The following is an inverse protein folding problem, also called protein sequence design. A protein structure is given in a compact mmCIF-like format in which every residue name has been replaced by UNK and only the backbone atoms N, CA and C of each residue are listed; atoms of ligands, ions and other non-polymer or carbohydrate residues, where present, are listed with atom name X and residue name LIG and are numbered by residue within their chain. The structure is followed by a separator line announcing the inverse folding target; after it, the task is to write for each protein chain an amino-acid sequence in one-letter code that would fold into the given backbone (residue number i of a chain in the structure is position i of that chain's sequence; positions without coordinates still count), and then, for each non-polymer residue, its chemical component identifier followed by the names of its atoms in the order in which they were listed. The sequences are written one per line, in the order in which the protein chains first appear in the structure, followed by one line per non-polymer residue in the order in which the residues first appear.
data_IF_485684642050
#
_entry.id   IF_485684642050
#
_cell.length_a   1.000
_cell.length_b   1.000
_cell.length_c   1.000
_cell.angle_alpha   90.00
_cell.angle_beta   90.00
_cell.angle_gamma   90.00
#
_symmetry.space_group_name_H-M   'P 1'
#
loop_
_entity.id
_entity.type
_entity.pdbx_description
1 polymer ?
#
# COMPACT_ATOMS: atom_id res chain seq x y z
N UNK A 1 33.02 6.94 3.54
CA UNK A 1 32.57 6.60 2.49
C UNK A 1 31.70 5.33 2.67
N UNK A 2 31.73 4.73 4.01
CA UNK A 2 30.36 3.50 4.60
C UNK A 2 29.20 3.76 4.88
N UNK A 3 29.28 5.44 5.48
CA UNK A 3 27.75 6.06 5.92
C UNK A 3 26.70 5.90 4.74
N UNK A 4 27.33 6.62 3.62
CA UNK A 4 25.95 6.21 2.68
C UNK A 4 25.49 4.76 2.13
N UNK A 5 26.82 3.91 1.94
CA UNK A 5 26.38 2.92 1.32
C UNK A 5 25.56 2.01 2.58
N UNK A 6 25.89 2.08 3.69
CA UNK A 6 25.29 1.75 5.03
C UNK A 6 23.66 1.68 5.52
N UNK A 7 23.44 3.56 4.87
CA UNK A 7 22.16 3.57 4.47
C UNK A 7 21.26 3.03 3.13
N UNK A 8 21.97 3.09 2.62
CA UNK A 8 21.71 2.37 0.98
C UNK A 8 21.23 1.03 1.31
N UNK A 9 22.32 0.15 2.09
CA UNK A 9 21.84 -1.44 2.71
C UNK A 9 20.56 -1.48 3.85
N UNK A 10 20.62 -0.51 4.90
CA UNK A 10 19.51 -0.09 5.77
C UNK A 10 18.22 -0.33 4.89
N UNK A 11 17.87 1.09 3.93
CA UNK A 11 16.83 1.17 3.30
C UNK A 11 15.70 0.13 2.57
N UNK A 12 17.26 -1.26 2.00
CA UNK A 12 17.34 -2.18 1.35
C UNK A 12 16.59 -3.21 2.16
N UNK A 13 17.33 -3.64 3.43
CA UNK A 13 16.75 -4.22 4.44
C UNK A 13 15.28 -4.25 4.69
N UNK A 14 15.20 -2.49 5.05
CA UNK A 14 13.49 -2.63 5.09
C UNK A 14 12.53 -2.73 4.11
N UNK A 15 12.51 -2.45 2.68
CA UNK A 15 12.34 -3.14 1.68
C UNK A 15 12.24 -4.55 1.48
N UNK A 16 13.04 -4.76 1.99
CA UNK A 16 12.89 -6.80 1.61
C UNK A 16 12.14 -7.63 3.49
N UNK A 17 12.10 -6.44 4.33
CA UNK A 17 11.42 -6.36 5.43
C UNK A 17 9.59 -6.51 4.62
N UNK A 18 9.37 -5.30 4.24
CA UNK A 18 7.77 -5.17 3.74
C UNK A 18 7.67 -5.88 2.62
N UNK A 19 8.29 -6.15 1.52
CA UNK A 19 7.76 -7.78 1.10
C UNK A 19 7.30 -8.94 1.68
N UNK A 20 8.21 -8.96 2.98
CA UNK A 20 8.04 -10.31 3.61
C UNK A 20 6.41 -9.98 4.70
N UNK A 21 6.33 -8.75 5.16
CA UNK A 21 5.27 -8.69 5.49
C UNK A 21 4.14 -8.69 4.42
N UNK A 22 4.24 -8.03 3.15
CA UNK A 22 3.48 -8.24 2.50
C UNK A 22 2.71 -9.85 1.68
N UNK A 23 3.76 -10.13 2.15
CA UNK A 23 3.36 -11.69 1.71
C UNK A 23 2.70 -12.57 3.03
N UNK A 24 3.19 -12.25 3.81
CA UNK A 24 2.30 -12.68 5.38
C UNK A 24 0.68 -11.71 5.28
N UNK A 25 0.74 -10.63 5.10
CA UNK A 25 -0.76 -9.87 4.94
C UNK A 25 -1.68 -11.09 3.78
N UNK A 26 -0.94 -10.95 2.88
CA UNK A 26 -2.15 -11.85 1.76
C UNK A 26 -1.97 -13.14 2.41
N UNK A 27 -1.55 -13.97 3.40
CA UNK A 27 -1.68 -15.19 3.89
C UNK A 27 -3.04 -14.69 4.91
N UNK A 28 -3.05 -13.95 5.99
CA UNK A 28 -3.86 -13.69 6.90
C UNK A 28 -5.11 -13.32 5.97
N UNK A 29 -5.34 -12.24 5.21
CA UNK A 29 -6.60 -12.24 4.69
C UNK A 29 -7.08 -13.69 3.74
N UNK A 30 -6.36 -14.61 3.35
CA UNK A 30 -6.91 -15.57 2.49
C UNK A 30 -7.66 -16.55 4.10
N UNK A 31 -6.84 -16.48 5.08
CA UNK A 31 -6.97 -17.34 5.99
C UNK A 31 -8.25 -16.98 7.05
N UNK A 32 -8.62 -15.42 6.94
CA UNK A 32 -9.82 -14.17 7.74
C UNK A 32 -8.99 -14.05 9.06
N UNK A 33 -7.45 -14.69 9.05
CA UNK A 33 -7.18 -13.51 10.31
C UNK A 33 -7.40 -12.50 10.72
N UNK A 34 -8.13 -11.83 10.80
CA UNK A 34 -8.25 -10.36 11.47
C UNK A 34 -6.71 -9.99 12.63
N UNK A 35 -7.20 -10.85 13.54
CA UNK A 35 -5.74 -10.27 14.30
C UNK A 35 -4.72 -10.62 14.07
N UNK A 36 -3.86 -11.17 13.45
CA UNK A 36 -2.72 -11.87 12.52
C UNK A 36 -2.90 -10.16 11.54
N UNK A 37 -3.68 -10.23 10.61
CA UNK A 37 -3.41 -8.50 9.84
C UNK A 37 -3.56 -7.34 10.71
N UNK A 38 -4.18 -7.18 12.07
CA UNK A 38 -4.08 -5.89 12.60
C UNK A 38 -2.32 -5.98 12.90
N UNK A 39 -1.88 -6.89 13.51
CA UNK A 39 -0.73 -7.16 13.94
C UNK A 39 0.52 -6.69 12.06
N UNK A 40 0.57 -7.26 11.37
CA UNK A 40 1.12 -6.68 10.58
C UNK A 40 0.80 -5.56 9.75
N UNK A 41 -0.18 -4.90 10.15
CA UNK A 41 -0.16 -3.41 9.69
C UNK A 41 0.95 -3.05 10.47
N UNK A 42 0.59 -2.99 11.67
CA UNK A 42 0.98 -2.04 12.96
C UNK A 42 2.85 -2.23 12.59
N UNK A 43 3.23 -3.54 12.35
CA UNK A 43 4.72 -3.70 12.28
C UNK A 43 5.03 -2.70 10.49
N UNK A 44 4.03 -2.90 9.78
CA UNK A 44 4.46 -2.47 8.18
C UNK A 44 4.29 -0.70 8.80
N UNK A 45 3.73 -0.05 9.39
CA UNK A 45 3.43 1.58 9.60
C UNK A 45 4.58 1.74 10.28
N UNK A 46 5.23 0.76 11.36
CA UNK A 46 6.67 1.23 12.00
C UNK A 46 7.97 0.93 10.76
N UNK A 47 7.72 0.29 10.18
CA UNK A 47 8.82 -0.30 8.98
C UNK A 47 8.91 1.25 8.22
N UNK A 48 7.76 1.66 7.88
CA UNK A 48 7.65 3.22 6.84
C UNK A 48 7.94 4.00 7.85
N UNK A 49 7.58 4.25 8.97
CA UNK A 49 8.56 5.68 9.75
C UNK A 49 9.81 4.89 9.77
N UNK A 50 10.83 4.12 10.03
CA UNK A 50 11.95 3.58 9.66
C UNK A 50 12.46 3.99 8.31
N UNK A 51 11.94 3.88 7.82
CA UNK A 51 12.41 3.80 6.00
C UNK A 51 12.22 5.86 5.63
N UNK A 52 10.99 6.22 6.15
CA UNK A 52 11.11 7.52 5.91
C UNK A 52 12.24 8.46 7.14
N UNK A 53 12.78 8.12 7.91
CA UNK A 53 14.35 8.30 8.54
C UNK A 53 15.48 7.93 7.86
N UNK A 54 15.50 6.74 7.70
CA UNK A 54 16.67 6.77 6.73
C UNK A 54 16.79 7.71 5.45
N UNK A 55 15.50 7.39 4.51
CA UNK A 55 15.36 9.05 3.70
C UNK A 55 15.88 10.46 3.87
N UNK A 56 15.64 10.57 5.17
CA UNK A 56 16.41 11.70 5.27
C UNK A 56 17.46 12.09 5.94
N UNK A 57 18.25 10.61 6.02
CA UNK A 57 19.26 10.97 6.58
C UNK A 57 20.41 10.83 5.20
N UNK A 58 19.63 9.82 4.56
CA UNK A 58 20.09 9.72 2.90
C UNK A 58 20.67 11.00 2.34
N UNK A 59 19.16 12.11 2.31
CA UNK A 59 19.45 13.56 1.56
C UNK A 59 20.43 14.04 2.31
N UNK A 60 20.62 13.97 3.95
CA UNK A 60 21.60 14.73 4.82
C UNK A 60 22.79 14.49 4.26
N UNK A 61 23.43 13.22 4.49
CA UNK A 61 24.32 12.72 3.88
C UNK A 61 24.70 13.11 1.90
N UNK A 62 23.81 12.79 1.35
CA UNK A 62 23.95 13.27 -0.21
C UNK A 62 24.53 14.68 -0.13
N UNK A 63 23.59 15.66 0.64
CA UNK A 63 23.94 16.83 0.33
C UNK A 63 25.28 17.43 1.59
N UNK A 64 25.71 16.77 2.16
CA UNK A 64 27.24 17.04 2.80
C UNK A 64 28.28 16.32 1.87
N UNK A 65 28.24 15.77 0.90
CA UNK A 65 29.42 15.16 0.70
C UNK A 65 29.45 15.82 -1.11
N UNK A 66 27.51 16.42 -1.34
CA UNK A 66 28.38 17.26 -2.48
C UNK A 66 28.74 18.79 -1.90
N UNK A 67 28.76 18.97 -0.96
CA UNK A 67 29.35 20.03 -0.52
C UNK A 67 30.82 19.86 -0.29
N UNK A 68 31.25 18.94 0.10
CA UNK A 68 32.74 18.56 0.20
C UNK A 68 33.76 18.27 -1.14
N UNK A 69 32.26 17.23 -2.14
CA UNK A 69 33.32 17.39 -3.35
C UNK A 69 33.29 18.39 -4.32
N UNK A 70 32.45 20.13 -4.11
CA UNK A 70 31.93 20.75 -4.87
C UNK A 70 31.31 20.55 -5.96
N UNK A 71 30.71 19.84 -5.76
CA UNK A 71 29.55 19.34 -6.89
C UNK A 71 28.70 20.63 -6.94
N UNK A 72 28.60 21.43 -8.15
CA UNK A 72 27.38 22.24 -8.05
C UNK A 72 25.95 21.74 -7.75
N UNK A 73 25.12 22.55 -7.42
CA UNK A 73 24.03 22.19 -6.61
C UNK A 73 23.04 22.40 -7.80
N UNK A 74 22.55 20.72 -8.31
CA UNK A 74 22.04 20.76 -9.51
C UNK A 74 22.54 21.33 -10.83
N UNK A 75 23.20 20.05 -11.25
CA UNK A 75 23.37 20.04 -12.79
C UNK A 75 22.59 19.57 -13.55
N UNK A 76 21.20 19.91 -13.66
CA UNK A 76 20.05 19.48 -14.43
C UNK A 76 18.94 19.69 -14.05
N UNK A 77 18.52 20.03 -12.28
CA UNK A 77 17.04 20.56 -11.66
C UNK A 77 16.78 21.86 -11.16
N UNK A 78 15.44 21.86 -11.16
CA UNK A 78 15.03 23.60 -10.96
C UNK A 78 15.87 23.47 -9.34
N UNK A 79 16.25 24.66 -9.21
CA UNK A 79 16.78 25.34 -8.39
C UNK A 79 15.75 24.75 -6.97
N UNK A 80 16.53 24.61 -5.44
CA UNK A 80 15.64 23.87 -4.90
C UNK A 80 15.17 22.21 -4.80
N UNK A 81 15.56 21.92 -5.73
CA UNK A 81 15.20 19.66 -5.94
C UNK A 81 16.69 19.74 -5.32
N UNK A 82 16.09 18.42 -4.07
CA UNK A 82 17.47 17.79 -3.48
C UNK A 82 18.62 17.03 -4.55
N UNK A 83 19.96 16.87 -4.41
CA UNK A 83 20.88 16.55 -5.33
C UNK A 83 20.71 14.54 -5.18
N UNK A 84 20.66 14.30 -6.30
CA UNK A 84 20.20 12.84 -6.49
C UNK A 84 21.46 12.15 -6.38
N UNK A 85 21.26 11.01 -5.58
CA UNK A 85 22.62 9.57 -5.67
C UNK A 85 23.20 9.71 -7.14
N UNK A 86 22.52 9.94 -8.26
CA UNK A 86 23.09 9.66 -9.75
C UNK A 86 23.92 10.84 -10.11
N UNK A 87 23.87 12.30 -9.00
CA UNK A 87 24.88 13.04 -9.49
C UNK A 87 26.15 13.05 -8.88
N UNK A 88 26.01 12.70 -8.12
CA UNK A 88 27.51 12.13 -7.11
C UNK A 88 28.35 11.46 -7.70
N UNK A 89 27.80 10.33 -8.33
CA UNK A 89 28.07 8.92 -9.14
C UNK A 89 29.48 9.48 -9.99
N UNK A 90 29.58 10.51 -10.82
CA UNK A 90 30.38 11.01 -11.71
C UNK A 90 31.87 11.37 -11.04
N UNK A 91 31.40 11.65 -9.48
CA UNK A 91 32.89 12.49 -8.71
C UNK A 91 33.55 11.22 -7.92
N UNK A 92 32.86 9.65 -7.55
CA UNK A 92 33.22 8.94 -7.01
C UNK A 92 34.23 8.31 -7.86
N UNK A 93 35.04 7.55 -6.71
CA UNK A 93 36.09 6.61 -7.29
C UNK A 93 35.10 5.33 -8.21
N UNK A 94 35.50 4.66 -9.08
CA UNK A 94 34.82 3.45 -9.94
C UNK A 94 34.03 2.38 -9.40
N UNK A 95 34.55 1.88 -8.44
CA UNK A 95 34.46 0.69 -7.43
C UNK A 95 33.44 1.54 -6.28
N UNK A 96 33.56 3.08 -5.38
CA UNK A 96 32.49 2.86 -4.97
C UNK A 96 30.80 2.88 -5.60
N UNK A 97 31.72 3.83 -7.00
CA UNK A 97 30.55 4.60 -8.12
C UNK A 97 29.52 2.95 -8.22
N UNK A 98 30.15 1.76 -8.67
CA UNK A 98 29.60 1.15 -9.04
C UNK A 98 28.54 -0.16 -7.93
N UNK A 99 28.95 0.03 -6.87
CA UNK A 99 28.89 -0.55 -5.51
C UNK A 99 27.26 0.49 -5.33
N UNK A 100 27.22 1.42 -5.21
CA UNK A 100 26.13 2.24 -4.48
C UNK A 100 25.05 2.32 -6.42
N UNK A 101 25.53 1.97 -7.26
CA UNK A 101 24.64 1.97 -8.80
C UNK A 101 23.76 0.57 -8.57
N UNK A 102 24.81 -0.22 -8.11
CA UNK A 102 24.32 -2.03 -7.82
C UNK A 102 22.95 -1.82 -7.11
N UNK A 103 23.58 -1.40 -5.50
CA UNK A 103 22.41 -1.11 -4.21
C UNK A 103 21.15 0.09 -4.83
N UNK A 104 21.39 0.61 -5.48
CA UNK A 104 20.18 1.76 -6.16
C UNK A 104 19.89 0.77 -6.90
N UNK A 105 20.31 0.22 -7.81
CA UNK A 105 19.26 -0.94 -9.12
C UNK A 105 18.19 -2.07 -7.79
N UNK A 106 19.10 -2.77 -6.87
CA UNK A 106 18.34 -3.52 -5.95
C UNK A 106 17.24 -2.96 -5.49
N UNK A 107 17.14 -1.93 -4.61
CA UNK A 107 16.00 -1.29 -4.10
C UNK A 107 15.31 -0.45 -5.19
N UNK A 108 15.47 -0.72 -6.08
CA UNK A 108 14.13 0.30 -7.33
C UNK A 108 13.90 -1.10 -7.81
N UNK A 109 14.18 -2.51 -7.53
CA UNK A 109 13.65 -3.26 -7.92
C UNK A 109 12.76 -4.07 -6.66
N UNK A 110 13.40 -3.54 -5.49
CA UNK A 110 12.34 -4.28 -4.17
C UNK A 110 11.36 -3.33 -4.60
N UNK A 111 11.25 -2.39 -4.50
CA UNK A 111 10.02 -1.27 -4.57
C UNK A 111 8.86 -1.27 -5.80
N UNK A 112 9.25 -1.77 -7.05
CA UNK A 112 8.70 -2.01 -8.22
C UNK A 112 8.12 -3.63 -7.64
N UNK A 113 8.43 -4.54 -7.10
CA UNK A 113 8.18 -5.73 -6.59
C UNK A 113 7.35 -5.07 -5.41
N UNK A 114 7.13 -4.64 -4.27
CA UNK A 114 6.15 -3.78 -3.60
C UNK A 114 5.43 -3.62 -4.07
N UNK A 115 5.32 -2.90 -5.01
CA UNK A 115 4.06 -2.07 -5.36
C UNK A 115 3.29 -2.91 -5.89
N UNK A 116 3.71 -3.48 -6.78
CA UNK A 116 3.01 -5.44 -7.40
C UNK A 116 2.15 -6.22 -6.31
N UNK A 117 3.13 -6.49 -5.41
CA UNK A 117 2.44 -7.35 -4.50
C UNK A 117 1.14 -6.62 -3.74
N UNK A 118 1.80 -5.49 -3.16
CA UNK A 118 0.43 -4.21 -2.42
C UNK A 118 -0.67 -4.45 -3.46
N UNK A 119 -0.79 -4.06 -4.85
CA UNK A 119 -1.87 -4.10 -5.45
C UNK A 119 -3.01 -5.36 -5.48
N UNK A 120 -2.13 -6.55 -5.58
CA UNK A 120 -2.47 -7.93 -5.73
C UNK A 120 -3.04 -7.77 -3.87
N UNK A 121 -2.65 -7.24 -3.07
CA UNK A 121 -3.28 -7.70 -1.67
C UNK A 121 -4.63 -6.38 -1.39
N UNK A 122 -4.43 -5.27 -1.95
CA UNK A 122 -5.67 -4.34 -2.11
C UNK A 122 -7.02 -5.29 -2.96
N UNK A 123 -6.49 -5.83 -4.18
CA UNK A 123 -7.35 -6.44 -5.02
C UNK A 123 -8.38 -7.58 -4.32
N UNK A 124 -7.25 -8.58 -3.45
CA UNK A 124 -8.24 -9.28 -2.17
C UNK A 124 -9.39 -8.73 -1.41
N UNK A 125 -8.58 -7.70 -1.02
CA UNK A 125 -9.04 -6.92 0.36
C UNK A 125 -10.83 -6.65 -0.25
N UNK A 126 -10.71 -6.14 -1.64
CA UNK A 126 -11.69 -5.24 -1.79
C UNK A 126 -12.93 -6.64 -2.57
N UNK A 127 -12.37 -7.82 -2.92
CA UNK A 127 -12.77 -9.00 -3.14
C UNK A 127 -13.20 -9.44 -2.22
N UNK A 128 -12.99 -9.52 -1.00
CA UNK A 128 -13.21 -10.33 0.38
C UNK A 128 -14.29 -9.44 1.18
N UNK A 129 -14.47 -7.66 0.64
CA UNK A 129 -15.33 -7.08 1.34
C UNK A 129 -16.80 -7.12 0.03
N UNK A 130 -16.69 -7.31 -0.67
CA UNK A 130 -18.00 -7.36 -1.68
C UNK A 130 -18.27 -8.82 -1.57
N UNK A 131 -18.37 -9.77 -0.94
CA UNK A 131 -18.24 -11.29 -0.73
C UNK A 131 -19.00 -10.78 0.62
N UNK A 132 -18.59 -10.43 1.49
CA UNK A 132 -19.09 -10.42 2.61
C UNK A 132 -20.21 -9.11 2.62
N UNK A 133 -20.20 -8.38 1.83
CA UNK A 133 -21.28 -7.10 1.40
C UNK A 133 -22.60 -8.00 1.23
N UNK A 134 -22.23 -8.77 0.04
CA UNK A 134 -23.30 -9.85 -0.70
C UNK A 134 -24.11 -10.96 -0.06
N UNK A 135 -23.19 -11.54 1.01
CA UNK A 135 -23.98 -12.34 1.87
C UNK A 135 -24.61 -11.83 3.10
N UNK A 136 -24.18 -10.71 3.76
CA UNK A 136 -25.40 -9.47 4.15
C UNK A 136 -26.45 -9.53 3.61
N UNK A 137 -26.40 -8.73 2.62
CA UNK A 137 -27.33 -8.26 1.45
C UNK A 137 -28.49 -9.35 1.30
N UNK A 138 -27.86 -10.90 0.81
CA UNK A 138 -28.71 -12.23 0.75
C UNK A 138 -29.26 -12.86 2.18
N UNK A 139 -28.29 -12.32 3.65
CA UNK A 139 -29.10 -12.55 4.99
C UNK A 139 -30.25 -11.49 5.10
N UNK A 140 -29.86 -10.27 4.98
CA UNK A 140 -31.20 -9.21 5.04
C UNK A 140 -32.36 -9.65 4.42
N UNK A 141 -32.14 -9.77 3.05
CA UNK A 141 -33.02 -10.06 1.80
C UNK A 141 -33.86 -11.66 2.68
N UNK A 142 -33.45 -12.44 3.25
CA UNK A 142 -33.54 -13.72 4.12
C UNK A 142 -35.21 -13.17 5.07
N UNK A 143 -34.13 -12.32 5.97
CA UNK A 143 -35.08 -12.14 6.77
C UNK A 143 -36.02 -11.21 6.62
N UNK A 144 -35.74 -10.06 5.79
CA UNK A 144 -37.12 -9.81 5.08
C UNK A 144 -38.42 -10.58 4.89
N UNK A 145 -39.50 -9.96 5.15
CA UNK A 145 -40.85 -10.91 4.26
C UNK A 145 -40.65 -11.53 3.44
N UNK A 146 -40.58 -12.67 3.23
CA UNK A 146 -40.96 -13.22 2.17
C UNK A 146 -42.38 -13.21 2.03
N UNK A 147 -42.89 -12.97 1.02
CA UNK A 147 -44.50 -13.09 0.37
C UNK A 147 -44.60 -14.92 0.42
N UNK A 148 -45.26 -15.40 1.80
CA UNK A 148 -45.56 -16.76 2.01
C UNK A 148 -46.03 -17.36 1.15
N UNK A 149 -45.67 -18.67 0.32
CA UNK A 149 -46.67 -19.89 -0.45
C UNK A 149 -48.37 -19.40 0.22
N UNK A 150 -49.16 -18.81 -0.34
CA UNK A 150 -50.41 -18.84 0.15
C UNK A 150 -50.80 -20.22 -0.93
N UNK A 151 -51.54 -20.95 0.10
CA UNK A 151 -52.13 -22.10 -0.84
C UNK A 151 -53.41 -21.87 -1.38
N UNK A 152 -53.01 -22.23 -2.66
CA UNK A 152 -53.86 -21.33 -4.20
C UNK A 152 -52.99 -20.61 -4.76
N UNK A 153 -51.99 -20.30 -5.02
CA UNK A 153 -51.47 -19.58 -6.19
C UNK A 153 -52.05 -18.52 -6.36
N UNK A 154 -52.10 -17.79 -5.74
CA UNK A 154 -52.36 -15.69 -5.84
C UNK A 154 -51.03 -15.00 -5.00
N UNK A 155 -49.87 -14.30 -5.92
CA UNK A 155 -49.52 -13.50 -5.19
C UNK A 155 -50.24 -12.76 -3.93
N UNK A 156 -49.99 -12.50 -3.06
CA UNK A 156 -50.47 -11.67 -2.31
C UNK A 156 -50.08 -10.03 -2.88
N UNK A 157 -51.13 -9.11 -3.06
CA UNK A 157 -50.60 -8.20 -3.26
C UNK A 157 -50.83 -7.27 -2.38
N UNK A 158 -49.25 -6.57 -2.09
CA UNK A 158 -48.86 -5.92 -1.33
C UNK A 158 -49.92 -4.59 -1.44
N UNK A 159 -50.90 -4.21 0.05
CA UNK A 159 -51.11 -3.71 0.28
C UNK A 159 -50.56 -1.66 0.28
N UNK A 160 -50.03 -0.93 -0.26
CA UNK A 160 -49.92 0.13 -0.47
C UNK A 160 -50.29 0.91 0.27
N UNK A 161 -50.27 0.96 1.47
CA UNK A 161 -50.46 2.08 2.63
C UNK A 161 -50.73 3.74 2.36
N UNK A 162 -52.05 3.84 1.40
CA UNK A 162 -51.51 5.38 0.64
C UNK A 162 -52.86 6.07 -0.17
N UNK A 163 -53.68 6.47 0.81
CA UNK A 163 -54.61 7.44 0.66
C UNK A 163 -56.22 7.13 0.07
N UNK A 164 -56.60 6.80 0.71
CA UNK A 164 -58.66 7.14 0.52
C UNK A 164 -58.67 8.47 0.47
N UNK A 165 -59.08 8.70 -1.25
CA UNK A 165 -59.50 9.75 -0.92
C UNK A 165 -60.90 9.16 -1.61
N UNK A 166 -62.21 9.46 -0.62
CA UNK A 166 -63.24 9.04 -1.14
C UNK A 166 -63.82 9.81 -2.30
N UNK A 167 -64.60 8.77 -2.96
CA UNK A 167 -65.32 9.63 -4.25
C UNK A 167 -66.54 9.36 -3.92
N UNK A 168 -66.93 11.07 -3.72
CA UNK A 168 -68.74 11.42 -4.24
C UNK A 168 -69.41 12.39 -3.35
N UNK A 169 -69.42 13.76 -3.85
CA UNK A 169 -70.60 14.22 -3.93
C UNK A 169 -70.19 15.56 -5.42
#
# INVERSE_FOLDING_TARGET
MTDLEDILAAQFAVYQLLLALTAQERQAILAGDIQALEEIVAQKEAQVAVLAALEARRTETVNAWAGQLGVPAASGGQPGSPLALTDLLPYLDAATAARLRCLRQDILASVADLQRQSQGVRLLVETALARANAVRAFLIGLAGEQPGYTAAGRRAQVAVDGLMLDRNL
#
